data_IF_499833183490
#
_entry.id   IF_499833183490
#
_cell.length_a   1.000
_cell.length_b   1.000
_cell.length_c   1.000
_cell.angle_alpha   90.00
_cell.angle_beta   90.00
_cell.angle_gamma   90.00
#
_symmetry.space_group_name_H-M   'P 1'
#
loop_
_entity.id
_entity.type
_entity.pdbx_description
1 polymer ?
#
# COMPACT_ATOMS: atom_id res chain seq x y z
N UNK A 1 -4.03 18.49 -37.50
CA UNK A 1 -4.73 17.90 -36.58
C UNK A 1 -3.35 18.06 -35.19
N UNK A 2 -3.86 17.86 -34.33
CA UNK A 2 -3.01 17.78 -33.00
C UNK A 2 -2.29 16.78 -32.82
N UNK A 3 -1.08 16.38 -32.79
CA UNK A 3 -0.43 15.09 -32.44
C UNK A 3 -0.85 15.23 -31.23
N UNK A 4 -0.96 13.26 -30.35
CA UNK A 4 -1.63 12.72 -29.45
C UNK A 4 0.19 12.60 -28.97
N UNK A 5 -0.60 12.93 -27.51
CA UNK A 5 0.34 12.72 -26.31
C UNK A 5 0.60 11.31 -26.13
N UNK A 6 2.05 11.03 -26.23
CA UNK A 6 2.10 9.52 -25.64
C UNK A 6 2.34 9.69 -24.16
N UNK A 7 1.33 8.82 -23.88
CA UNK A 7 1.41 8.39 -22.21
C UNK A 7 2.01 6.94 -21.53
N UNK A 8 2.41 6.96 -20.58
CA UNK A 8 2.34 5.50 -20.09
C UNK A 8 1.33 5.40 -18.86
N UNK A 9 0.56 4.37 -18.41
CA UNK A 9 -0.27 3.40 -17.64
C UNK A 9 0.14 2.64 -16.95
N UNK A 10 0.95 2.36 -15.57
CA UNK A 10 1.00 1.38 -14.77
C UNK A 10 -0.18 1.24 -13.91
N UNK A 11 -0.78 -0.02 -13.92
CA UNK A 11 -1.62 -0.84 -12.52
C UNK A 11 -1.54 -2.06 -12.80
N UNK A 12 -2.41 -2.54 -11.90
CA UNK A 12 -2.40 -4.10 -11.96
C UNK A 12 -3.87 -4.54 -12.78
N UNK A 13 -3.58 -5.97 -13.45
CA UNK A 13 -4.27 -6.43 -14.25
C UNK A 13 -6.03 -6.68 -13.85
N UNK A 14 -6.36 -5.48 -13.64
CA UNK A 14 -7.67 -6.01 -13.23
C UNK A 14 -8.75 -5.11 -14.37
N UNK A 15 -10.17 -6.13 -13.90
CA UNK A 15 -11.40 -5.83 -15.10
C UNK A 15 -11.68 -4.21 -14.88
N UNK A 16 -11.86 -3.16 -13.85
CA UNK A 16 -11.61 -1.45 -14.02
C UNK A 16 -11.21 -1.65 -14.79
N UNK A 17 -9.61 -1.80 -15.32
CA UNK A 17 -8.64 -0.93 -16.21
C UNK A 17 -8.35 -1.98 -17.63
N UNK A 18 -8.72 -2.64 -17.74
CA UNK A 18 -9.29 -4.05 -18.96
C UNK A 18 -9.65 -3.02 -20.36
N UNK A 19 -10.42 -2.16 -20.10
CA UNK A 19 -11.10 -1.10 -21.14
C UNK A 19 -10.30 -0.32 -21.73
N UNK A 20 -9.22 0.11 -20.79
CA UNK A 20 -8.44 0.90 -21.33
C UNK A 20 -6.98 0.14 -21.86
N UNK A 21 -6.67 -0.70 -20.93
CA UNK A 21 -5.52 -1.87 -21.72
C UNK A 21 -6.06 -2.55 -22.68
N UNK A 22 -7.23 -2.93 -22.94
CA UNK A 22 -7.17 -3.40 -24.76
C UNK A 22 -7.90 -2.42 -25.83
N UNK A 23 -7.70 -1.13 -25.50
CA UNK A 23 -7.58 -0.13 -25.69
C UNK A 23 -9.17 -0.03 -26.72
N UNK A 24 -10.23 -0.86 -25.83
CA UNK A 24 -11.71 -0.29 -26.19
C UNK A 24 -12.06 1.03 -25.38
N UNK A 25 -11.81 1.46 -24.64
CA UNK A 25 -11.73 2.94 -24.56
C UNK A 25 -10.52 3.47 -24.35
N UNK A 26 -10.04 4.73 -25.19
CA UNK A 26 -9.19 5.90 -25.26
C UNK A 26 -9.43 6.57 -24.15
N UNK A 27 -8.36 7.20 -24.16
CA UNK A 27 -7.85 8.64 -23.71
C UNK A 27 -7.99 9.82 -24.58
N UNK A 28 -9.14 10.86 -24.48
CA UNK A 28 -8.77 11.55 -25.46
C UNK A 28 -7.74 12.72 -25.40
N UNK A 29 -7.02 12.39 -26.72
CA UNK A 29 -5.79 13.54 -26.90
C UNK A 29 -4.45 12.33 -26.88
N UNK A 30 -4.59 11.35 -25.87
CA UNK A 30 -3.62 10.83 -25.68
C UNK A 30 -3.06 9.04 -26.94
N UNK A 31 -2.03 8.94 -26.65
CA UNK A 31 -1.48 7.77 -27.38
C UNK A 31 -1.11 7.02 -26.32
N UNK A 32 -1.80 5.60 -25.64
CA UNK A 32 -1.51 5.31 -24.29
C UNK A 32 -0.97 3.58 -24.85
N UNK A 33 -0.12 3.47 -23.50
CA UNK A 33 0.61 2.41 -23.60
C UNK A 33 0.34 2.14 -22.09
N UNK A 34 -0.16 1.16 -22.06
CA UNK A 34 -0.50 0.08 -21.38
C UNK A 34 0.40 -1.02 -20.59
N UNK A 35 0.20 -0.89 -19.33
CA UNK A 35 1.96 -1.31 -18.53
C UNK A 35 0.98 -1.96 -17.60
N UNK A 36 0.76 -3.41 -18.11
CA UNK A 36 0.14 -4.86 -16.57
C UNK A 36 1.63 -5.13 -15.57
N UNK A 37 1.30 -4.62 -14.14
CA UNK A 37 1.96 -4.83 -13.54
C UNK A 37 1.26 -5.67 -12.18
N UNK A 38 2.25 -6.01 -11.38
CA UNK A 38 2.02 -6.23 -10.06
C UNK A 38 2.18 -5.03 -9.03
N UNK A 39 0.79 -4.65 -8.04
CA UNK A 39 1.14 -3.47 -7.13
C UNK A 39 1.87 -2.94 -6.78
N UNK A 40 2.77 -4.32 -6.35
CA UNK A 40 3.86 -3.80 -5.89
C UNK A 40 4.90 -3.27 -6.32
N UNK A 41 5.43 -3.79 -7.80
CA UNK A 41 6.41 -3.36 -8.76
C UNK A 41 5.85 -1.97 -9.25
N UNK A 42 4.43 -1.88 -9.29
CA UNK A 42 4.46 -0.13 -9.85
C UNK A 42 4.67 0.53 -8.40
N UNK A 43 3.95 0.50 -7.07
CA UNK A 43 4.54 1.41 -6.38
C UNK A 43 5.55 1.33 -6.13
N UNK A 44 6.87 0.64 -6.01
CA UNK A 44 8.12 0.73 -6.13
C UNK A 44 8.80 1.41 -6.77
N UNK A 45 8.74 1.26 -7.98
CA UNK A 45 8.62 2.18 -9.40
C UNK A 45 8.47 3.45 -9.34
N UNK A 46 7.12 3.77 -8.73
CA UNK A 46 6.60 5.11 -9.34
C UNK A 46 7.24 6.12 -8.22
N UNK A 47 7.33 5.53 -6.83
CA UNK A 47 7.91 5.83 -5.99
C UNK A 47 9.17 6.64 -5.56
N UNK A 48 10.17 5.67 -6.31
CA UNK A 48 11.81 5.56 -6.50
C UNK A 48 12.18 6.22 -7.46
N UNK A 49 11.36 5.97 -9.04
CA UNK A 49 12.00 6.71 -10.11
C UNK A 49 10.96 7.49 -10.85
N UNK A 50 9.69 7.87 -10.35
CA UNK A 50 8.77 8.60 -10.86
C UNK A 50 8.73 7.87 -12.72
N UNK A 51 8.55 6.69 -12.92
CA UNK A 51 9.09 6.19 -13.65
C UNK A 51 7.86 6.03 -14.62
N UNK A 52 6.44 6.46 -14.79
CA UNK A 52 5.12 6.62 -15.50
C UNK A 52 4.65 7.53 -15.56
N UNK A 53 3.73 8.15 -16.26
CA UNK A 53 3.19 9.37 -16.57
C UNK A 53 2.14 9.46 -15.60
N UNK A 54 1.31 8.15 -15.58
CA UNK A 54 0.31 7.84 -14.72
C UNK A 54 -0.29 6.29 -14.47
N UNK A 55 -0.26 6.18 -12.91
CA UNK A 55 0.20 4.46 -12.14
C UNK A 55 -0.98 4.76 -10.98
N UNK A 56 -1.61 3.37 -10.59
CA UNK A 56 -2.05 3.20 -9.24
C UNK A 56 -0.79 2.81 -8.37
N UNK A 57 -1.22 4.05 -7.12
CA UNK A 57 -0.05 3.48 -5.92
C UNK A 57 -0.93 3.30 -5.15
N UNK A 58 0.29 3.13 -4.06
CA UNK A 58 -0.01 3.14 -2.80
C UNK A 58 -1.11 4.42 -1.60
N UNK A 59 -2.34 4.69 -1.58
CA UNK A 59 -2.99 5.87 -0.97
C UNK A 59 -2.51 6.57 -0.05
N UNK A 60 -1.75 5.28 1.08
CA UNK A 60 -1.35 6.02 2.44
C UNK A 60 0.42 6.65 2.47
N UNK A 61 1.21 6.10 1.37
CA UNK A 61 2.52 6.52 0.81
C UNK A 61 2.40 7.76 0.12
N UNK A 62 1.03 8.13 -1.08
CA UNK A 62 1.25 8.79 -1.42
C UNK A 62 0.17 10.25 -0.54
N UNK A 63 -0.40 9.85 -0.10
CA UNK A 63 -0.75 10.94 1.61
C UNK A 63 0.35 11.49 1.96
N UNK A 64 1.11 10.36 2.11
CA UNK A 64 2.40 10.66 3.39
C UNK A 64 3.03 11.95 2.61
N UNK A 65 3.67 11.09 1.15
CA UNK A 65 4.78 11.77 0.76
C UNK A 65 4.27 13.43 0.11
N UNK A 66 3.37 13.31 -0.11
CA UNK A 66 2.23 14.70 -0.48
C UNK A 66 1.64 15.70 1.15
N UNK A 67 2.08 15.00 1.98
CA UNK A 67 2.08 16.08 3.47
C UNK A 67 3.09 16.39 3.30
N UNK A 68 4.24 15.73 2.73
CA UNK A 68 5.86 16.14 2.97
C UNK A 68 6.28 17.32 2.43
N UNK A 69 5.21 17.79 1.11
CA UNK A 69 5.76 18.30 -0.45
C UNK A 69 6.71 17.37 -1.01
N UNK A 70 7.10 15.93 -0.96
CA UNK A 70 7.31 15.67 -1.65
C UNK A 70 6.87 14.25 -2.87
N UNK A 71 6.01 15.18 -3.48
CA UNK A 71 5.03 13.87 -4.11
C UNK A 71 5.32 14.34 -5.70
N UNK A 72 5.71 13.29 -6.13
CA UNK A 72 5.94 13.18 -7.69
C UNK A 72 5.05 12.75 -8.43
N UNK A 73 3.84 12.83 -7.95
CA UNK A 73 2.33 12.23 -8.66
C UNK A 73 1.42 12.85 -7.84
N UNK A 74 0.52 13.67 -8.82
CA UNK A 74 -0.73 14.13 -8.06
C UNK A 74 -2.07 13.31 -8.02
N UNK A 75 -2.61 13.37 -7.43
CA UNK A 75 -4.21 12.86 -7.03
C UNK A 75 -4.76 12.88 -7.80
N UNK A 76 -5.56 11.94 -8.96
CA UNK A 76 -7.32 11.55 -9.69
C UNK A 76 -8.04 10.75 -8.50
N UNK A 77 -9.36 11.05 -8.62
CA UNK A 77 -10.15 10.57 -8.04
C UNK A 77 -10.83 8.86 -8.69
N UNK A 78 -9.72 8.42 -8.87
CA UNK A 78 -9.83 7.33 -9.64
C UNK A 78 -9.31 5.89 -8.76
N UNK A 79 -10.12 5.62 -8.00
CA UNK A 79 -9.99 4.60 -6.36
C UNK A 79 -9.20 2.58 -7.71
N UNK A 80 -8.80 2.58 -8.26
CA UNK A 80 -8.80 1.31 -9.10
C UNK A 80 -8.69 0.30 -8.48
N UNK A 81 -7.83 0.33 -6.95
CA UNK A 81 -7.95 -0.85 -6.30
C UNK A 81 -8.68 -0.53 -5.13
N UNK A 82 -9.70 -1.86 -4.32
CA UNK A 82 -10.69 -0.98 -3.19
C UNK A 82 -11.02 -2.40 -2.64
N UNK A 83 -10.47 -2.97 -1.16
CA UNK A 83 -10.79 -4.05 -0.48
C UNK A 83 -11.56 -3.84 0.63
N UNK A 84 -12.34 -4.54 1.61
CA UNK A 84 -12.89 -4.55 2.63
C UNK A 84 -11.45 -4.93 3.80
N UNK A 85 -11.01 -4.60 4.63
CA UNK A 85 -9.31 -4.65 5.49
C UNK A 85 -9.56 -5.69 6.35
N UNK A 86 -11.04 -5.82 7.10
CA UNK A 86 -11.44 -6.70 7.82
C UNK A 86 -11.00 -7.73 7.44
N UNK A 87 -10.78 -8.69 6.26
CA UNK A 87 -9.91 -10.04 5.91
C UNK A 87 -9.07 -10.25 5.72
N UNK A 88 -8.27 -9.08 5.99
CA UNK A 88 -6.34 -8.97 6.12
C UNK A 88 -5.87 -9.57 7.38
N UNK A 89 -7.27 -9.79 8.30
CA UNK A 89 -5.99 -10.10 9.82
C UNK A 89 -6.08 -11.56 9.62
N UNK A 90 -4.58 -12.26 9.97
CA UNK A 90 -4.54 -13.70 9.98
C UNK A 90 -3.66 -13.83 11.47
N UNK A 91 -4.28 -14.99 12.44
CA UNK A 91 -4.36 -14.94 13.48
C UNK A 91 -3.34 -16.21 13.91
N UNK A 92 -2.72 -16.44 14.82
CA UNK A 92 -2.35 -18.02 14.73
C UNK A 92 -3.45 -18.44 15.73
N UNK A 93 -4.59 -20.12 15.93
CA UNK A 93 -5.23 -20.32 16.47
C UNK A 93 -4.68 -21.12 17.81
N UNK A 94 -3.20 -21.38 17.44
CA UNK A 94 -2.64 -21.93 18.83
C UNK A 94 -2.28 -20.49 20.12
N UNK A 95 -2.43 -19.30 19.76
CA UNK A 95 -1.75 -18.76 20.64
C UNK A 95 -3.14 -18.16 21.44
N UNK A 96 -4.30 -18.81 21.84
CA UNK A 96 -5.13 -18.13 22.70
C UNK A 96 -6.42 -16.65 22.16
N UNK A 97 -5.95 -16.50 20.79
CA UNK A 97 -6.26 -15.21 19.82
C UNK A 97 -7.70 -15.71 19.66
N UNK A 98 -8.91 -14.81 20.27
CA UNK A 98 -10.42 -15.38 20.12
C UNK A 98 -11.22 -14.40 19.56
N UNK A 99 -10.52 -12.89 20.12
CA UNK A 99 -11.15 -11.70 19.32
C UNK A 99 -10.28 -10.38 19.54
N UNK A 100 -10.69 -9.80 18.70
CA UNK A 100 -9.61 -8.90 18.46
C UNK A 100 -8.79 -7.98 20.04
N UNK A 101 -9.48 -7.91 20.75
CA UNK A 101 -8.77 -7.74 22.20
C UNK A 101 -7.87 -8.30 22.43
N UNK A 102 -7.71 -9.43 22.22
CA UNK A 102 -6.43 -10.68 22.44
C UNK A 102 -5.39 -10.07 22.01
N UNK A 103 -5.41 -9.15 20.77
CA UNK A 103 -3.85 -8.63 20.27
C UNK A 103 -3.26 -7.82 21.44
N UNK A 104 -3.64 -7.37 22.42
CA UNK A 104 -3.13 -6.16 23.15
C UNK A 104 -1.90 -6.90 23.69
N UNK A 105 -0.56 -6.66 23.84
CA UNK A 105 0.50 -6.98 24.39
C UNK A 105 1.22 -8.16 23.23
N UNK A 106 0.71 -8.70 22.40
CA UNK A 106 0.71 -8.65 21.41
C UNK A 106 1.84 -8.83 20.23
N UNK A 107 3.13 -10.00 19.93
CA UNK A 107 3.40 -9.19 18.76
C UNK A 107 2.50 -9.60 17.15
N UNK A 108 2.76 -8.65 16.35
CA UNK A 108 1.59 -8.56 15.24
C UNK A 108 2.87 -8.52 14.19
N UNK A 109 2.97 -9.25 13.20
CA UNK A 109 3.85 -8.96 11.98
C UNK A 109 3.19 -8.18 10.69
N UNK A 110 3.61 -7.42 9.98
CA UNK A 110 3.26 -6.71 9.10
C UNK A 110 4.35 -6.15 8.00
N UNK A 111 3.86 -6.52 6.25
CA UNK A 111 5.22 -6.34 5.63
C UNK A 111 5.62 -4.57 5.83
N UNK A 112 5.35 -3.60 6.12
CA UNK A 112 5.20 -2.33 5.98
C UNK A 112 4.22 -1.48 6.90
N UNK A 113 4.71 -0.54 7.53
CA UNK A 113 3.64 -0.48 8.84
C UNK A 113 3.18 1.08 8.56
N UNK A 114 3.52 1.47 7.13
CA UNK A 114 2.71 2.92 6.79
C UNK A 114 1.86 2.23 5.34
N UNK A 115 1.99 0.99 4.83
CA UNK A 115 1.06 0.23 3.49
C UNK A 115 -0.25 1.16 4.04
N UNK A 116 -1.03 0.96 3.02
CA UNK A 116 -2.82 1.06 3.19
C UNK A 116 -3.17 0.45 3.94
N UNK A 117 -2.92 -0.89 3.85
CA UNK A 117 -3.72 -2.15 4.20
C UNK A 117 -3.09 -1.74 6.13
N UNK A 118 -2.12 -2.36 6.53
CA UNK A 118 -1.79 -2.03 7.54
C UNK A 118 -2.52 -0.67 8.24
N UNK A 119 -2.59 0.85 7.81
CA UNK A 119 -3.10 1.67 8.07
C UNK A 119 -4.66 1.57 8.32
N UNK A 120 -5.32 1.05 7.49
CA UNK A 120 -6.53 0.51 7.54
C UNK A 120 -6.90 -0.32 8.71
N UNK A 121 -6.25 -1.45 8.74
CA UNK A 121 -6.06 -2.35 10.04
C UNK A 121 -6.27 -1.60 11.18
N UNK A 122 -4.97 -0.72 11.33
CA UNK A 122 -4.96 -0.31 13.26
C UNK A 122 -6.03 0.85 12.81
N UNK A 123 -6.71 1.32 12.31
CA UNK A 123 -7.39 2.49 12.07
C UNK A 123 -9.00 1.70 12.61
N UNK A 124 -9.26 0.30 12.30
CA UNK A 124 -10.08 -0.38 12.40
C UNK A 124 -9.84 -1.24 13.60
N UNK A 125 -8.96 -1.22 14.15
CA UNK A 125 -8.27 -2.05 15.69
C UNK A 125 -8.86 -0.92 16.22
N UNK A 126 -8.14 0.39 16.53
CA UNK A 126 -8.66 1.68 17.31
C UNK A 126 -10.40 2.16 17.51
N UNK A 127 -10.74 2.54 15.88
CA UNK A 127 -12.27 2.69 16.35
C UNK A 127 -13.16 2.28 16.06
N UNK A 128 -13.28 0.39 16.48
CA UNK A 128 -14.48 -0.34 16.64
C UNK A 128 -13.62 -1.04 17.81
N UNK A 129 -12.68 -1.53 17.97
CA UNK A 129 -12.09 -2.17 19.26
C UNK A 129 -11.81 -1.66 20.40
N UNK A 130 -11.12 -0.29 20.19
CA UNK A 130 -10.69 0.17 21.22
C UNK A 130 -9.06 0.38 21.41
N UNK A 131 -8.57 -0.45 20.73
CA UNK A 131 -7.14 -1.02 20.55
C UNK A 131 -6.08 0.36 19.93
N UNK A 132 -5.42 0.68 20.83
CA UNK A 132 -4.06 1.63 20.38
C UNK A 132 -3.29 1.03 19.54
N UNK A 133 -2.35 1.55 18.63
CA UNK A 133 -1.42 0.59 17.99
C UNK A 133 -0.27 0.41 18.96
N UNK A 134 -0.14 1.71 19.97
CA UNK A 134 1.22 1.52 21.29
C UNK A 134 0.82 0.00 22.07
N UNK A 135 -0.20 -0.50 21.91
CA UNK A 135 -0.84 -1.66 23.17
C UNK A 135 -0.45 -2.98 22.05
N UNK A 136 0.50 -2.61 20.75
CA UNK A 136 0.71 -4.06 19.98
C UNK A 136 2.42 -3.73 20.23
N UNK A 137 2.83 -4.94 19.55
CA UNK A 137 4.36 -4.91 19.22
C UNK A 137 4.50 -5.34 18.19
N UNK A 138 4.39 -4.11 17.22
CA UNK A 138 4.73 -4.63 15.64
C UNK A 138 6.35 -4.94 14.99
N UNK A 139 5.98 -5.41 14.13
CA UNK A 139 7.28 -6.53 13.26
C UNK A 139 7.32 -6.08 11.99
N UNK A 140 7.89 -5.35 11.30
CA UNK A 140 7.53 -5.38 9.89
C UNK A 140 8.66 -5.89 9.00
N UNK A 141 8.67 -6.21 8.06
CA UNK A 141 9.26 -7.33 7.31
C UNK A 141 8.81 -7.90 6.04
N UNK A 142 9.47 -8.93 5.66
CA UNK A 142 9.49 -9.94 4.23
C UNK A 142 7.65 -10.68 4.89
N UNK A 143 7.00 -11.09 4.11
CA UNK A 143 6.10 -12.28 4.78
C UNK A 143 6.71 -13.10 4.08
N UNK A 144 7.18 -13.60 2.55
CA UNK A 144 7.81 -14.83 2.51
C UNK A 144 8.96 -14.90 2.26
N UNK A 145 10.04 -13.56 1.91
CA UNK A 145 10.98 -13.81 1.59
C UNK A 145 11.40 -12.42 2.72
N UNK A 146 12.94 -12.65 3.02
CA UNK A 146 13.40 -11.66 3.99
C UNK A 146 13.77 -10.63 3.88
N UNK A 147 14.11 -9.48 4.19
CA UNK A 147 14.67 -8.29 3.79
C UNK A 147 13.57 -7.27 3.16
N UNK A 148 12.68 -7.52 3.91
CA UNK A 148 11.83 -6.45 3.19
C UNK A 148 12.10 -4.48 4.03
N UNK A 149 12.75 -3.90 3.12
CA UNK A 149 12.13 -2.29 3.90
C UNK A 149 11.37 -1.63 3.48
N UNK A 150 10.82 -0.72 4.42
CA UNK A 150 10.03 0.39 4.31
C UNK A 150 10.35 1.19 2.95
N UNK A 151 9.38 1.75 1.72
CA UNK A 151 9.26 1.94 1.25
C UNK A 151 9.61 3.51 0.91
N UNK A 152 8.86 4.25 1.67
CA UNK A 152 9.30 5.40 2.22
C UNK A 152 9.63 5.45 3.94
N UNK A 153 11.14 5.94 3.84
CA UNK A 153 11.70 5.95 5.51
C UNK A 153 10.51 6.76 6.53
N UNK A 154 10.37 6.08 7.17
CA UNK A 154 9.57 6.49 8.26
C UNK A 154 10.02 6.53 9.72
N UNK A 155 9.99 7.36 10.46
CA UNK A 155 10.04 7.26 12.05
C UNK A 155 9.26 6.91 13.16
N UNK A 156 9.18 6.29 13.59
CA UNK A 156 7.94 5.88 14.55
C UNK A 156 7.90 6.56 15.59
N UNK A 157 6.63 7.27 15.79
CA UNK A 157 5.49 8.12 16.62
C UNK A 157 6.48 7.39 18.21
N UNK A 158 6.71 8.30 18.96
CA UNK A 158 7.49 8.02 20.39
C UNK A 158 6.14 7.19 21.18
N UNK A 159 6.50 6.16 21.87
CA UNK A 159 5.56 5.08 22.43
C UNK A 159 5.04 4.14 21.54
N UNK A 160 5.48 3.76 20.45
CA UNK A 160 5.36 2.69 19.33
C UNK A 160 6.43 1.81 19.36
N UNK A 161 6.10 0.63 19.82
CA UNK A 161 7.12 0.07 19.41
C UNK A 161 6.90 -1.03 18.01
N UNK A 162 7.95 -0.36 17.07
CA UNK A 162 8.16 -1.09 15.76
C UNK A 162 9.51 -1.19 15.61
N UNK A 163 9.75 -2.88 15.61
CA UNK A 163 10.91 -2.98 14.92
C UNK A 163 10.53 -3.88 13.68
N UNK A 164 12.07 -3.80 12.98
CA UNK A 164 12.11 -4.29 11.80
C UNK A 164 12.66 -5.87 11.97
N UNK A 165 11.80 -6.72 10.94
CA UNK A 165 12.42 -7.99 11.33
C UNK A 165 13.80 -8.05 10.63
N UNK A 166 15.11 -9.11 11.40
CA UNK A 166 15.77 -8.57 10.89
C UNK A 166 15.83 -9.79 9.22
N UNK A 167 17.10 -9.23 8.29
CA UNK A 167 17.35 -9.81 7.39
C UNK A 167 17.33 -10.92 7.27
N UNK A 168 18.19 -11.89 8.24
CA UNK A 168 18.76 -12.81 8.05
C UNK A 168 17.57 -14.06 8.56
N UNK A 169 16.28 -13.70 9.24
CA UNK A 169 15.34 -14.37 9.36
C UNK A 169 14.29 -14.36 8.65
#
# INVERSE_FOLDING_TARGET
MAKNIPITIAAGDMDRVAAIKDGRVQVEGCDVTFIPMEPEEVFFRAFRYAEFDCCELSFSSHMRVTSQNKADYVGIPAFVSRVFRHSGFYIRTDRGITKPEDLRGKLVGLPEYQMTAPVWMRGILEDEYGIKPEEIHWRSGGQEEAGRDERTPFEAPAGLDLQAIPQDR
#
